data_IF_774094107119
#
_entry.id   IF_774094107119
#
_cell.length_a   1.000
_cell.length_b   1.000
_cell.length_c   1.000
_cell.angle_alpha   90.00
_cell.angle_beta   90.00
_cell.angle_gamma   90.00
#
_symmetry.space_group_name_H-M   'P 1'
#
loop_
_entity.id
_entity.type
_entity.pdbx_description
1 polymer ?
#
# COMPACT_ATOMS: atom_id res chain seq x y z
N UNK A 1 -27.40 0.99 4.74
CA UNK A 1 -26.28 0.47 4.30
C UNK A 1 -25.26 1.42 4.98
N UNK A 2 -23.96 1.17 5.58
CA UNK A 2 -22.83 2.18 5.93
C UNK A 2 -21.78 1.70 5.47
N UNK A 3 -20.66 1.70 4.52
CA UNK A 3 -19.23 1.05 3.50
C UNK A 3 -18.54 2.05 4.21
N UNK A 4 -17.39 1.62 4.39
CA UNK A 4 -16.21 3.00 4.21
C UNK A 4 -15.84 1.80 3.27
N UNK A 5 -14.28 3.10 2.53
CA UNK A 5 -13.51 2.42 1.57
C UNK A 5 -12.32 3.28 1.34
N UNK A 6 -10.82 2.32 1.50
CA UNK A 6 -9.92 2.86 1.76
C UNK A 6 -9.22 2.63 0.04
N UNK A 7 -8.12 3.62 -0.41
CA UNK A 7 -7.23 3.16 -1.30
C UNK A 7 -5.81 4.40 -1.46
N UNK A 8 -5.15 3.93 -1.23
CA UNK A 8 -3.81 4.80 -1.85
C UNK A 8 -3.22 3.73 -3.30
N UNK A 9 -2.87 5.10 -4.31
CA UNK A 9 -2.63 4.18 -5.65
C UNK A 9 -1.61 5.87 -6.16
N UNK A 10 -0.33 5.35 -6.47
CA UNK A 10 0.35 6.10 -7.65
C UNK A 10 2.25 6.07 -6.07
N UNK A 11 2.88 6.78 -6.57
CA UNK A 11 4.23 7.87 -5.78
C UNK A 11 4.64 9.31 -5.87
N UNK A 12 5.39 9.51 -5.52
CA UNK A 12 5.93 10.76 -5.39
C UNK A 12 4.55 12.15 -4.94
N UNK A 13 4.90 12.88 -5.42
CA UNK A 13 4.02 14.06 -4.88
C UNK A 13 2.57 13.64 -5.99
N UNK A 14 2.58 13.18 -6.61
CA UNK A 14 0.88 12.79 -6.85
C UNK A 14 0.18 11.37 -6.80
N UNK A 15 0.76 11.04 -5.78
CA UNK A 15 -0.15 9.85 -4.87
C UNK A 15 -1.33 10.09 -4.43
N UNK A 16 -1.86 9.63 -4.76
CA UNK A 16 -3.78 9.97 -4.59
C UNK A 16 -4.28 8.59 -3.46
N UNK A 17 -4.45 9.26 -2.04
CA UNK A 17 -5.04 8.46 -1.30
C UNK A 17 -6.48 9.19 -0.90
N UNK A 18 -7.00 8.05 -1.13
CA UNK A 18 -8.83 7.94 -1.05
C UNK A 18 -9.62 7.54 0.37
N UNK A 19 -10.38 8.02 1.16
CA UNK A 19 -11.04 7.67 2.12
C UNK A 19 -12.50 7.79 1.16
N UNK A 20 -13.62 6.87 1.95
CA UNK A 20 -14.76 7.21 1.66
C UNK A 20 -16.03 6.53 2.21
N UNK A 21 -17.19 7.07 2.22
CA UNK A 21 -18.16 6.06 2.73
C UNK A 21 -19.05 6.32 2.20
N UNK A 22 -19.71 5.28 1.62
CA UNK A 22 -21.32 4.70 1.12
C UNK A 22 -22.23 4.60 1.75
N UNK A 23 -23.62 5.30 1.95
CA UNK A 23 -24.35 4.50 2.46
C UNK A 23 -25.36 5.48 2.19
N UNK A 24 -26.61 5.01 2.97
CA UNK A 24 -27.74 5.34 2.35
C UNK A 24 -28.41 7.17 2.81
N UNK A 25 -29.11 7.68 1.81
CA UNK A 25 -29.81 9.49 2.05
C UNK A 25 -30.04 9.69 3.80
N UNK A 26 -31.21 8.99 3.54
CA UNK A 26 -31.45 8.97 5.32
C UNK A 26 -30.76 8.51 6.68
N UNK A 27 -29.50 7.73 6.01
CA UNK A 27 -28.62 7.37 7.31
C UNK A 27 -27.56 8.22 7.81
N UNK A 28 -26.47 7.90 8.46
CA UNK A 28 -25.73 8.78 8.63
C UNK A 28 -24.60 9.21 7.72
N UNK A 29 -24.50 8.94 6.43
CA UNK A 29 -23.82 9.45 5.46
C UNK A 29 -24.68 9.75 5.03
N UNK A 30 -25.87 10.15 4.73
CA UNK A 30 -26.46 11.37 3.65
C UNK A 30 -26.54 12.32 4.98
N UNK A 31 -26.33 12.25 6.42
CA UNK A 31 -26.41 13.36 7.24
C UNK A 31 -25.07 13.88 7.26
N UNK A 32 -23.92 13.19 6.92
CA UNK A 32 -22.54 14.08 6.68
C UNK A 32 -22.45 14.73 5.23
N UNK A 33 -23.62 13.97 4.22
CA UNK A 33 -23.52 14.90 3.08
C UNK A 33 -23.87 15.96 3.20
N UNK A 34 -25.16 16.11 3.81
CA UNK A 34 -26.22 17.73 3.64
C UNK A 34 -25.27 18.56 4.37
N UNK A 35 -24.33 17.98 5.33
CA UNK A 35 -23.32 18.94 6.42
C UNK A 35 -21.94 19.61 5.38
N UNK A 36 -21.76 18.65 5.17
CA UNK A 36 -20.88 18.72 4.13
C UNK A 36 -21.28 19.88 3.21
N UNK A 37 -22.21 20.18 2.62
CA UNK A 37 -22.58 20.46 1.85
C UNK A 37 -23.03 21.90 2.18
N UNK A 38 -23.74 22.40 3.14
CA UNK A 38 -24.04 23.93 4.37
C UNK A 38 -23.55 24.22 4.96
N UNK A 39 -22.38 23.28 5.39
CA UNK A 39 -21.23 24.18 6.05
C UNK A 39 -19.94 24.21 5.57
N UNK A 40 -19.54 25.33 5.29
CA UNK A 40 -18.13 25.81 4.71
C UNK A 40 -16.82 25.56 6.21
N UNK A 41 -16.14 24.60 5.55
CA UNK A 41 -14.55 24.76 6.44
C UNK A 41 -13.98 25.97 5.69
N UNK A 42 -13.26 25.99 6.24
CA UNK A 42 -11.56 27.48 5.69
C UNK A 42 -11.07 26.25 4.74
N UNK A 43 -10.34 26.12 4.16
CA UNK A 43 -9.81 25.40 3.54
C UNK A 43 -9.96 24.19 2.86
N UNK A 44 -11.21 23.61 3.53
CA UNK A 44 -11.90 22.38 3.32
C UNK A 44 -13.37 22.31 2.91
N UNK A 45 -13.36 23.46 1.82
CA UNK A 45 -14.69 23.53 1.34
C UNK A 45 -15.07 22.19 0.57
N UNK A 46 -16.00 21.51 0.35
CA UNK A 46 -16.38 20.23 -0.40
C UNK A 46 -17.14 21.04 -1.36
N UNK A 47 -17.46 19.90 -2.67
CA UNK A 47 -17.86 20.30 -3.91
C UNK A 47 -18.77 19.04 -4.23
N UNK A 48 -20.26 19.22 -4.77
CA UNK A 48 -20.57 18.20 -5.47
C UNK A 48 -19.89 17.59 -6.73
N UNK A 49 -19.74 16.56 -6.88
CA UNK A 49 -19.18 15.83 -7.81
C UNK A 49 -19.75 16.03 -9.32
N UNK A 50 -19.26 16.08 -10.36
CA UNK A 50 -20.16 16.36 -11.67
C UNK A 50 -19.13 15.47 -12.32
N UNK A 51 -20.24 14.92 -13.67
CA UNK A 51 -19.90 14.70 -14.66
C UNK A 51 -19.48 15.71 -15.77
N UNK A 52 -19.91 16.37 -15.67
CA UNK A 52 -19.83 17.70 -16.84
C UNK A 52 -20.75 19.19 -16.00
N UNK A 53 -20.04 20.39 -15.95
CA UNK A 53 -21.57 21.50 -15.98
C UNK A 53 -22.82 21.00 -16.01
N UNK A 54 -23.53 21.08 -15.16
CA UNK A 54 -25.31 20.50 -15.07
C UNK A 54 -25.50 19.09 -15.06
N UNK A 55 -24.58 18.28 -14.93
CA UNK A 55 -24.72 16.77 -15.16
C UNK A 55 -23.64 16.34 -13.51
N UNK A 56 -24.29 16.19 -12.22
CA UNK A 56 -24.30 15.33 -11.52
C UNK A 56 -23.89 13.98 -11.43
N UNK A 57 -22.92 13.50 -11.00
CA UNK A 57 -22.89 11.77 -10.33
C UNK A 57 -23.89 11.27 -10.02
N UNK A 58 -24.36 10.17 -10.20
CA UNK A 58 -25.23 9.15 -9.69
C UNK A 58 -24.67 7.25 -9.13
N UNK A 59 -24.25 7.34 -7.59
CA UNK A 59 -24.74 8.48 -6.95
C UNK A 59 -24.72 9.32 -6.76
N UNK A 60 -25.23 11.09 -6.06
CA UNK A 60 -25.00 11.95 -5.45
C UNK A 60 -23.23 12.34 -4.71
N UNK A 61 -22.41 11.94 -5.21
CA UNK A 61 -21.14 12.37 -4.52
C UNK A 61 -20.71 13.48 -4.50
N UNK A 62 -20.19 13.37 -2.96
CA UNK A 62 -19.23 14.65 -2.12
C UNK A 62 -17.94 14.55 -2.81
N UNK A 63 -17.09 15.64 -3.08
CA UNK A 63 -15.57 15.38 -2.89
C UNK A 63 -14.98 16.18 -1.58
N UNK A 64 -14.50 15.85 -1.04
CA UNK A 64 -13.48 16.72 0.27
C UNK A 64 -12.14 17.02 0.38
N UNK A 65 -11.44 17.92 0.50
CA UNK A 65 -9.88 18.19 0.31
C UNK A 65 -9.54 17.83 1.83
N UNK A 66 -8.60 16.93 1.94
CA UNK A 66 -7.95 16.42 3.50
C UNK A 66 -6.69 17.12 3.14
N UNK A 67 -5.94 17.80 2.64
CA UNK A 67 -5.08 19.07 2.80
C UNK A 67 -5.56 20.23 2.77
N UNK A 68 -5.53 21.28 3.59
CA UNK A 68 -5.67 23.12 3.19
C UNK A 68 -5.49 23.24 1.84
N UNK A 69 -6.38 23.31 1.17
CA UNK A 69 -6.59 24.48 -0.31
C UNK A 69 -5.99 25.30 0.46
N UNK A 70 -4.76 26.51 0.17
CA UNK A 70 -4.19 27.87 0.67
C UNK A 70 -4.31 28.47 -0.69
N UNK A 71 -3.85 27.95 -2.17
CA UNK A 71 -4.48 28.88 -3.04
C UNK A 71 -5.46 28.59 -4.11
N UNK A 72 -5.33 29.15 -5.56
CA UNK A 72 -6.15 28.73 -6.39
C UNK A 72 -5.37 28.17 -7.60
N UNK A 73 -4.23 27.45 -7.08
CA UNK A 73 -3.31 26.50 -7.79
C UNK A 73 -3.72 24.97 -7.15
N UNK A 74 -4.13 25.37 -5.91
CA UNK A 74 -4.13 23.78 -5.05
C UNK A 74 -5.69 23.58 -5.50
N UNK A 75 -6.85 24.77 -5.10
CA UNK A 75 -8.28 24.26 -5.63
C UNK A 75 -8.16 23.57 -7.03
N UNK A 76 -7.68 24.40 -8.09
CA UNK A 76 -7.63 24.04 -9.50
C UNK A 76 -7.37 22.50 -9.58
N UNK A 77 -6.14 22.12 -8.83
CA UNK A 77 -5.63 20.24 -8.22
C UNK A 77 -6.48 19.37 -7.73
N UNK A 78 -7.65 20.54 -6.75
CA UNK A 78 -8.81 19.54 -6.32
C UNK A 78 -9.95 19.31 -7.67
N UNK A 79 -10.43 20.37 -7.63
CA UNK A 79 -12.07 20.59 -8.31
C UNK A 79 -11.66 20.40 -9.80
N UNK A 80 -10.49 20.35 -10.63
CA UNK A 80 -10.06 19.80 -11.45
C UNK A 80 -9.53 18.38 -11.82
N UNK A 81 -8.63 18.17 -11.84
CA UNK A 81 -8.41 16.52 -12.27
C UNK A 81 -8.90 15.88 -11.27
N UNK A 82 -9.02 15.83 -10.16
CA UNK A 82 -9.25 15.10 -8.93
C UNK A 82 -10.42 14.88 -8.86
N UNK A 83 -11.41 15.61 -9.20
CA UNK A 83 -12.85 16.03 -9.18
C UNK A 83 -13.34 15.10 -10.21
N UNK A 84 -12.76 15.45 -11.30
CA UNK A 84 -12.74 14.60 -12.82
C UNK A 84 -12.90 13.80 -12.74
N UNK A 85 -11.74 12.64 -11.98
CA UNK A 85 -11.76 11.53 -12.08
C UNK A 85 -12.71 10.40 -11.01
N UNK A 86 -13.02 11.48 -9.68
CA UNK A 86 -13.59 10.84 -8.99
C UNK A 86 -14.99 10.61 -9.50
N UNK A 87 -15.27 11.42 -10.68
CA UNK A 87 -16.89 11.66 -10.70
C UNK A 87 -16.42 10.09 -11.82
N UNK A 88 -15.84 9.88 -12.49
CA UNK A 88 -15.77 8.97 -13.48
C UNK A 88 -15.73 8.00 -13.17
N UNK A 89 -14.80 7.76 -11.53
CA UNK A 89 -14.83 6.69 -11.41
C UNK A 89 -15.96 6.07 -10.57
N UNK A 90 -16.85 6.61 -10.26
CA UNK A 90 -18.18 6.40 -9.57
C UNK A 90 -19.08 6.18 -10.80
N UNK A 91 -19.34 6.61 -12.10
CA UNK A 91 -19.89 6.14 -13.34
C UNK A 91 -19.49 4.83 -13.74
N UNK A 92 -18.18 4.42 -13.65
CA UNK A 92 -17.84 3.22 -14.13
C UNK A 92 -17.87 2.70 -12.80
N UNK A 93 -18.16 2.73 -11.83
CA UNK A 93 -18.42 1.64 -10.80
C UNK A 93 -19.69 1.29 -10.83
N UNK A 94 -20.43 1.79 -11.06
CA UNK A 94 -21.98 1.48 -11.69
C UNK A 94 -22.49 1.08 -12.59
N UNK A 95 -21.56 1.53 -13.63
CA UNK A 95 -21.34 0.41 -15.33
C UNK A 95 -21.26 -0.83 -15.07
N UNK A 96 -19.73 -0.69 -14.27
CA UNK A 96 -19.34 -2.29 -13.80
C UNK A 96 -20.31 -3.30 -12.57
N UNK A 97 -21.90 -2.37 -11.89
CA UNK A 97 -21.93 -3.23 -11.28
C UNK A 97 -21.31 -3.39 -10.08
N UNK A 98 -20.11 -2.55 -9.22
CA UNK A 98 -19.54 -2.46 -7.84
C UNK A 98 -20.77 -1.76 -7.26
N UNK A 99 -21.37 -0.77 -7.76
CA UNK A 99 -22.61 -0.18 -7.14
C UNK A 99 -23.67 -0.67 -7.82
N UNK A 100 -24.90 -1.17 -7.24
CA UNK A 100 -26.20 -1.60 -8.25
C UNK A 100 -26.52 -0.17 -8.21
N UNK A 101 -27.44 -0.47 -10.17
CA UNK A 101 -28.02 0.88 -10.37
C UNK A 101 -29.36 0.98 -10.08
N UNK A 102 -30.13 0.34 -8.98
CA UNK A 102 -31.55 0.35 -8.52
C UNK A 102 -31.31 1.04 -7.41
N UNK A 103 -30.01 0.76 -6.36
CA UNK A 103 -30.11 1.99 -5.46
C UNK A 103 -29.14 3.07 -5.29
N UNK A 104 -29.18 3.35 -6.20
CA UNK A 104 -27.61 4.81 -6.83
C UNK A 104 -28.65 6.10 -6.86
N UNK A 105 -30.23 5.93 -6.56
CA UNK A 105 -30.88 7.25 -5.48
C UNK A 105 -31.09 7.27 -4.65
N UNK A 106 -30.90 5.96 -3.76
CA UNK A 106 -31.27 6.24 -2.58
C UNK A 106 -29.90 6.26 -1.46
N UNK A 107 -29.02 6.03 -2.26
CA UNK A 107 -27.60 6.22 -1.55
C UNK A 107 -26.88 7.54 -2.05
N UNK A 108 -26.02 8.00 -1.25
CA UNK A 108 -24.74 9.09 -1.36
C UNK A 108 -23.50 8.99 -1.13
N UNK A 109 -22.11 9.18 -1.33
CA UNK A 109 -20.74 8.82 -1.51
C UNK A 109 -19.78 10.63 -1.04
N UNK A 110 -19.42 10.30 -0.30
CA UNK A 110 -18.34 11.23 0.26
C UNK A 110 -17.59 10.83 -0.04
N UNK A 111 -16.33 11.52 -0.41
CA UNK A 111 -14.94 11.27 -0.74
C UNK A 111 -14.29 12.23 -0.55
N UNK A 112 -12.97 11.63 0.27
CA UNK A 112 -12.20 12.70 0.81
C UNK A 112 -10.98 12.30 0.24
N UNK A 113 -10.43 13.19 -0.67
CA UNK A 113 -9.21 13.32 -1.28
C UNK A 113 -7.83 13.97 -1.13
N UNK A 114 -6.79 13.43 -0.73
CA UNK A 114 -5.71 13.52 -0.81
C UNK A 114 -4.76 14.47 -1.98
N UNK A 115 -4.33 15.67 -2.24
CA UNK A 115 -3.33 16.05 -2.72
C UNK A 115 -2.05 16.58 -2.37
N UNK A 116 -0.85 16.36 -2.68
CA UNK A 116 0.10 16.41 -2.68
C UNK A 116 0.19 18.10 -3.01
N UNK A 117 0.50 19.67 -1.84
CA UNK A 117 0.73 20.85 -2.90
C UNK A 117 1.83 20.98 -4.06
N UNK A 118 2.72 20.23 -3.51
CA UNK A 118 4.01 19.94 -4.20
C UNK A 118 3.37 19.41 -5.37
N UNK A 119 2.43 18.58 -6.10
CA UNK A 119 2.01 18.39 -7.12
C UNK A 119 2.18 18.95 -8.05
N UNK A 120 2.43 18.72 -9.22
CA UNK A 120 1.94 19.10 -10.82
C UNK A 120 1.95 18.77 -11.69
N UNK A 121 1.95 17.45 -11.94
CA UNK A 121 1.17 16.15 -12.98
C UNK A 121 -0.22 16.41 -13.35
N UNK A 122 -0.97 16.97 -13.73
CA UNK A 122 -2.31 17.06 -13.57
C UNK A 122 -2.88 15.48 -14.08
N UNK A 123 -2.24 15.38 -15.14
CA UNK A 123 -2.66 13.75 -16.21
C UNK A 123 -2.29 12.66 -14.52
N UNK A 124 -1.08 12.88 -13.92
CA UNK A 124 -1.12 11.61 -12.84
C UNK A 124 -2.00 12.02 -11.86
N UNK A 125 -2.29 13.09 -11.67
CA UNK A 125 -3.21 13.39 -10.49
C UNK A 125 -5.00 12.72 -10.41
N UNK A 126 -4.85 13.25 -12.12
CA UNK A 126 -6.54 12.06 -12.63
C UNK A 126 -5.86 10.43 -12.30
N UNK A 127 -5.07 10.38 -13.08
CA UNK A 127 -4.88 8.54 -13.30
C UNK A 127 -4.80 7.81 -11.85
N UNK A 128 -4.38 8.44 -10.76
CA UNK A 128 -4.09 8.53 -9.35
C UNK A 128 -5.64 8.17 -8.74
N UNK A 129 -6.32 9.26 -9.14
CA UNK A 129 -7.12 9.43 -8.14
C UNK A 129 -8.25 8.91 -8.60
N UNK A 130 -8.58 8.32 -10.34
CA UNK A 130 -9.46 7.70 -10.63
C UNK A 130 -9.11 6.51 -10.27
N UNK A 131 -7.76 5.72 -10.34
CA UNK A 131 -7.59 4.10 -9.84
C UNK A 131 -8.01 4.17 -8.16
N UNK A 132 -7.61 4.88 -7.28
CA UNK A 132 -7.34 5.17 -5.92
C UNK A 132 -9.58 5.24 -5.06
N UNK A 133 -9.88 5.92 -6.42
CA UNK A 133 -11.20 6.30 -5.96
C UNK A 133 -12.08 4.63 -6.75
N UNK A 134 -11.71 4.10 -7.63
CA UNK A 134 -12.94 2.96 -7.91
C UNK A 134 -12.09 1.81 -7.51
N UNK A 135 -10.97 1.53 -6.98
CA UNK A 135 -10.43 0.59 -5.74
C UNK A 135 -11.04 0.99 -4.21
N UNK A 136 -11.53 2.12 -3.92
CA UNK A 136 -11.77 2.11 -2.52
C UNK A 136 -13.51 1.89 -2.86
N UNK A 137 -14.26 2.49 -3.92
CA UNK A 137 -15.27 2.09 -3.95
C UNK A 137 -15.54 0.03 -3.91
N UNK A 138 -14.90 -0.22 -4.63
CA UNK A 138 -15.19 -1.58 -4.60
C UNK A 138 -14.68 -2.56 -3.15
N UNK A 139 -13.42 -1.79 -2.41
CA UNK A 139 -13.52 -2.08 -1.52
C UNK A 139 -14.66 -2.17 -0.12
N UNK A 140 -15.06 -1.11 -0.13
CA UNK A 140 -16.38 -0.46 0.33
C UNK A 140 -17.61 -1.52 0.27
N UNK A 141 -17.82 -1.91 -1.19
CA UNK A 141 -19.18 -3.03 -1.47
C UNK A 141 -18.28 -4.18 -1.14
N UNK A 142 -17.39 -4.55 -1.20
CA UNK A 142 -16.77 -5.85 -0.62
C UNK A 142 -16.53 -6.35 0.51
N UNK A 143 -16.80 -5.14 1.21
CA UNK A 143 -16.47 -5.05 2.76
C UNK A 143 -15.11 -5.84 3.40
N UNK A 144 -14.07 -5.07 2.23
CA UNK A 144 -12.59 -5.17 2.15
C UNK A 144 -12.02 -4.33 3.17
N UNK A 145 -11.39 -4.40 4.04
CA UNK A 145 -10.64 -5.78 4.43
C UNK A 145 -11.20 -6.57 5.23
N UNK A 146 -10.82 -8.08 5.62
CA UNK A 146 -11.27 -8.76 6.19
C UNK A 146 -10.61 -8.56 7.86
N UNK A 147 -11.49 -8.63 8.80
CA UNK A 147 -10.44 -9.00 10.23
C UNK A 147 -8.95 -9.96 9.87
N UNK A 148 -9.01 -11.11 9.56
CA UNK A 148 -8.32 -11.63 9.65
C UNK A 148 -6.80 -11.45 8.12
N UNK A 149 -7.15 -10.64 7.49
CA UNK A 149 -6.12 -9.62 6.56
C UNK A 149 -5.74 -8.53 7.38
N UNK A 150 -6.36 -8.11 8.07
CA UNK A 150 -5.92 -6.85 9.29
C UNK A 150 -4.56 -7.30 10.15
N UNK A 151 -5.23 -8.87 11.19
CA UNK A 151 -4.50 -9.31 11.92
C UNK A 151 -3.13 -9.64 11.52
N UNK A 152 -2.92 -10.11 10.04
CA UNK A 152 -2.07 -10.52 9.44
C UNK A 152 -0.72 -9.73 9.06
N UNK A 153 -1.35 -8.32 8.72
CA UNK A 153 -0.52 -7.58 8.17
C UNK A 153 -0.60 -6.37 9.11
N UNK A 154 -1.03 -6.00 10.50
CA UNK A 154 -1.12 -5.55 11.31
C UNK A 154 0.24 -4.38 11.72
N UNK A 155 1.06 -5.89 11.83
CA UNK A 155 2.93 -5.08 11.66
C UNK A 155 3.62 -4.75 10.60
N UNK A 156 2.86 -4.97 9.27
CA UNK A 156 3.62 -4.44 8.12
C UNK A 156 3.61 -3.23 7.90
N UNK A 157 2.38 -1.97 8.20
CA UNK A 157 2.64 -0.71 8.33
C UNK A 157 3.66 0.25 7.77
N UNK A 158 3.51 0.66 6.51
CA UNK A 158 4.24 2.20 6.03
C UNK A 158 3.33 2.93 5.48
N UNK A 159 3.18 4.07 5.95
CA UNK A 159 2.49 4.76 5.05
C UNK A 159 3.28 5.78 4.65
N UNK A 160 3.28 5.75 3.41
CA UNK A 160 4.27 6.46 2.09
C UNK A 160 4.40 7.84 2.36
N UNK A 161 3.11 8.75 2.68
CA UNK A 161 3.38 9.89 2.89
C UNK A 161 3.50 10.07 4.54
N UNK A 162 3.74 9.23 5.86
CA UNK A 162 3.85 9.56 7.09
C UNK A 162 5.54 9.06 7.51
N UNK A 163 5.51 8.16 6.01
CA UNK A 163 7.40 7.90 6.13
C UNK A 163 7.79 6.92 7.71
N UNK A 164 6.38 6.57 8.25
CA UNK A 164 6.52 6.24 9.56
C UNK A 164 6.25 4.34 9.77
N UNK A 165 7.64 3.44 9.82
CA UNK A 165 7.57 2.31 10.16
C UNK A 165 7.68 1.68 11.57
N UNK A 166 6.81 1.15 11.13
CA UNK A 166 6.87 0.05 13.14
C UNK A 166 8.11 -1.07 12.94
N UNK A 167 8.97 -0.61 13.89
CA UNK A 167 10.25 -1.53 14.00
C UNK A 167 10.10 -2.63 14.77
N UNK A 168 10.56 -3.69 14.14
CA UNK A 168 10.56 -5.24 14.40
C UNK A 168 11.92 -5.98 15.28
N UNK A 169 12.70 -5.18 14.74
CA UNK A 169 14.45 -5.72 15.76
C UNK A 169 14.54 -4.29 16.18
N UNK A 170 14.33 -4.81 17.96
CA UNK A 170 14.38 -3.30 18.34
C UNK A 170 15.64 -3.28 19.27
N UNK A 171 16.64 -4.81 19.35
CA UNK A 171 17.40 -5.04 20.44
C UNK A 171 18.20 -6.24 19.89
N UNK A 172 19.28 -5.94 19.34
CA UNK A 172 20.19 -6.72 18.88
C UNK A 172 21.15 -7.57 20.01
N UNK A 173 21.46 -8.50 20.07
CA UNK A 173 21.90 -9.49 18.42
C UNK A 173 20.68 -10.39 18.72
N UNK A 174 20.59 -10.99 17.22
CA UNK A 174 20.08 -11.82 16.41
C UNK A 174 20.51 -12.57 15.98
N UNK A 175 19.67 -13.96 16.27
CA UNK A 175 20.31 -15.34 15.71
C UNK A 175 19.27 -15.19 13.95
N UNK A 176 20.17 -15.53 12.95
CA UNK A 176 19.43 -15.56 11.87
C UNK A 176 19.91 -16.51 11.53
N UNK A 177 18.79 -18.06 11.19
CA UNK A 177 18.69 -19.66 10.65
C UNK A 177 18.14 -19.31 9.15
N UNK A 178 19.42 -19.61 8.30
CA UNK A 178 19.40 -19.97 6.78
C UNK A 178 19.06 -21.74 6.80
N UNK A 179 17.70 -21.55 6.10
CA UNK A 179 17.17 -22.68 5.90
C UNK A 179 17.84 -22.91 3.99
N UNK A 180 19.22 -23.22 4.17
CA UNK A 180 19.38 -23.70 2.82
C UNK A 180 19.40 -24.98 2.28
N UNK A 181 18.50 -25.36 2.13
CA UNK A 181 18.01 -26.85 1.88
C UNK A 181 17.25 -26.99 0.81
N UNK A 182 17.11 -28.32 0.33
CA UNK A 182 15.81 -28.61 -1.24
C UNK A 182 14.85 -30.00 -0.22
N UNK A 183 14.91 -29.83 0.76
CA UNK A 183 13.41 -30.88 1.26
C UNK A 183 12.72 -30.07 1.64
N UNK A 184 11.38 -29.95 1.83
CA UNK A 184 10.16 -29.49 2.93
C UNK A 184 10.03 -30.12 4.54
N UNK A 185 10.44 -31.59 4.26
CA UNK A 185 10.66 -32.25 5.48
C UNK A 185 11.89 -32.14 6.08
N UNK A 186 12.46 -31.97 5.65
CA UNK A 186 13.76 -31.49 6.34
C UNK A 186 13.45 -29.94 7.26
N UNK A 187 12.92 -28.83 6.18
CA UNK A 187 12.56 -27.51 6.64
C UNK A 187 11.86 -27.58 8.12
N UNK A 188 10.70 -28.61 7.81
CA UNK A 188 10.11 -28.59 9.12
C UNK A 188 10.17 -28.99 10.32
N UNK A 189 11.30 -29.64 10.20
CA UNK A 189 11.94 -30.47 11.30
C UNK A 189 12.82 -29.52 12.07
N UNK A 190 13.72 -28.88 11.24
CA UNK A 190 14.26 -27.57 12.09
C UNK A 190 13.57 -26.46 12.12
N UNK A 191 12.54 -26.57 11.50
CA UNK A 191 11.53 -25.04 12.32
C UNK A 191 11.21 -25.61 13.82
N UNK A 192 10.69 -26.98 13.62
CA UNK A 192 10.13 -27.77 15.15
C UNK A 192 10.92 -27.44 16.55
N UNK A 193 12.60 -27.74 15.74
CA UNK A 193 13.37 -27.53 16.93
C UNK A 193 13.87 -26.49 16.75
N UNK A 194 13.51 -25.25 16.24
CA UNK A 194 14.30 -24.38 16.65
C UNK A 194 13.73 -23.48 18.06
N UNK A 195 13.91 -22.54 18.85
CA UNK A 195 13.51 -22.01 19.92
C UNK A 195 12.33 -21.05 19.92
N UNK A 196 11.39 -21.28 20.41
CA UNK A 196 9.99 -19.85 19.76
C UNK A 196 10.87 -18.98 20.29
N UNK A 197 11.49 -18.44 19.81
CA UNK A 197 11.88 -16.44 20.56
C UNK A 197 12.07 -15.46 19.76
N UNK A 198 11.85 -14.55 20.52
CA UNK A 198 11.83 -12.97 19.35
C UNK A 198 13.17 -12.79 18.50
N UNK A 199 14.21 -13.51 19.36
CA UNK A 199 15.91 -12.84 18.58
C UNK A 199 16.27 -14.39 17.77
N UNK A 200 15.10 -15.21 17.34
CA UNK A 200 15.43 -16.17 16.21
C UNK A 200 14.94 -15.88 15.20
N UNK A 201 15.54 -15.68 14.31
CA UNK A 201 14.88 -15.14 12.50
C UNK A 201 15.29 -16.22 11.92
N UNK A 202 14.02 -17.02 11.08
CA UNK A 202 14.28 -17.58 10.01
C UNK A 202 14.45 -17.07 8.54
N UNK A 203 15.25 -17.75 7.88
CA UNK A 203 15.64 -17.35 6.60
C UNK A 203 15.07 -18.40 5.81
N UNK A 204 14.23 -18.41 4.86
CA UNK A 204 13.83 -19.12 3.37
C UNK A 204 15.27 -18.80 2.65
N UNK A 205 15.82 -19.76 2.61
CA UNK A 205 17.31 -19.83 2.06
C UNK A 205 17.16 -20.08 0.40
N UNK A 206 18.12 -19.39 -0.04
CA UNK A 206 17.72 -19.51 -1.50
C UNK A 206 18.16 -20.75 -2.34
N UNK A 207 18.67 -21.64 -1.89
CA UNK A 207 17.97 -22.99 -2.95
C UNK A 207 16.74 -23.55 -2.16
N UNK A 208 15.72 -23.14 -0.72
CA UNK A 208 14.48 -23.61 -0.63
C UNK A 208 13.56 -22.49 -1.43
N UNK A 209 13.89 -21.36 -1.70
CA UNK A 209 13.10 -20.58 -2.76
C UNK A 209 13.44 -21.12 -4.20
N UNK A 210 14.08 -21.41 -4.21
CA UNK A 210 14.56 -21.69 -6.08
C UNK A 210 13.92 -23.12 -6.40
N UNK A 211 13.58 -24.13 -5.62
CA UNK A 211 13.04 -25.34 -5.76
C UNK A 211 11.71 -25.24 -5.39
N UNK A 212 10.99 -24.07 -4.58
CA UNK A 212 9.90 -24.88 -4.55
C UNK A 212 9.04 -22.89 -4.19
N UNK A 213 9.66 -22.30 -4.52
CA UNK A 213 8.98 -20.94 -4.81
C UNK A 213 9.17 -19.78 -4.17
N UNK A 214 8.28 -18.82 -3.85
CA UNK A 214 8.73 -17.60 -2.84
C UNK A 214 7.42 -18.36 -1.99
N UNK A 215 5.77 -19.18 -2.26
CA UNK A 215 5.37 -19.86 -1.38
C UNK A 215 5.94 -20.84 -0.28
N UNK A 216 7.13 -20.69 -0.30
CA UNK A 216 7.75 -21.69 0.81
C UNK A 216 7.95 -20.61 2.21
N UNK A 217 7.46 -19.41 2.32
CA UNK A 217 7.80 -18.27 3.14
C UNK A 217 6.18 -18.37 3.57
N UNK A 218 5.28 -18.14 3.03
CA UNK A 218 3.79 -19.09 3.89
C UNK A 218 3.67 -19.94 4.55
N UNK A 219 4.42 -21.03 4.25
CA UNK A 219 4.67 -22.44 4.78
C UNK A 219 5.27 -22.35 5.70
N UNK A 220 6.55 -21.37 6.07
CA UNK A 220 7.12 -21.32 7.15
C UNK A 220 6.73 -20.11 8.66
N UNK A 221 5.79 -19.21 7.79
CA UNK A 221 5.01 -18.30 8.53
C UNK A 221 3.58 -19.10 9.04
N UNK A 222 2.95 -20.64 8.27
CA UNK A 222 2.52 -21.05 9.23
C UNK A 222 3.03 -21.67 10.31
N UNK A 223 4.03 -22.63 10.24
CA UNK A 223 4.71 -23.17 10.63
C UNK A 223 4.89 -22.04 12.50
N UNK A 224 5.21 -21.08 12.01
CA UNK A 224 6.21 -19.87 13.30
C UNK A 224 4.91 -18.78 13.05
N UNK A 225 3.87 -18.78 13.09
CA UNK A 225 3.10 -17.55 12.99
C UNK A 225 3.65 -16.13 13.63
N UNK A 226 4.56 -16.03 14.63
CA UNK A 226 5.36 -15.08 15.18
C UNK A 226 6.77 -14.47 14.73
N UNK A 227 7.25 -15.23 14.07
CA UNK A 227 8.69 -15.56 13.52
C UNK A 227 9.05 -14.12 12.37
N UNK A 228 10.01 -13.72 12.75
CA UNK A 228 10.64 -12.60 11.63
C UNK A 228 10.97 -13.68 10.48
N UNK A 229 10.62 -13.28 9.44
CA UNK A 229 11.15 -14.58 7.96
C UNK A 229 11.71 -13.58 7.20
N UNK A 230 12.59 -13.88 6.68
CA UNK A 230 13.31 -13.58 6.00
C UNK A 230 13.42 -14.13 4.26
N UNK A 231 13.06 -13.77 3.64
CA UNK A 231 12.84 -14.47 2.03
C UNK A 231 14.65 -14.32 1.19
N UNK A 232 15.42 -15.16 1.05
CA UNK A 232 16.15 -14.87 0.63
C UNK A 232 16.61 -15.15 -0.87
N UNK A 233 15.98 -14.02 -1.82
CA UNK A 233 15.57 -13.81 -3.01
C UNK A 233 16.99 -13.93 -4.06
N UNK A 234 17.90 -13.01 -3.35
CA UNK A 234 19.40 -12.53 -3.69
C UNK A 234 18.77 -11.66 -5.22
N UNK A 235 17.51 -11.16 -4.83
CA UNK A 235 16.84 -9.68 -6.25
C UNK A 235 18.31 -9.02 -6.81
N UNK A 236 17.82 -9.14 -8.20
CA UNK A 236 19.02 -8.57 -8.97
C UNK A 236 18.29 -7.48 -10.38
N UNK A 237 17.64 -7.83 -10.68
CA UNK A 237 17.21 -7.17 -11.52
C UNK A 237 15.38 -6.64 -11.04
N UNK A 238 14.88 -7.49 -11.17
CA UNK A 238 13.26 -7.70 -11.18
C UNK A 238 12.48 -7.19 -9.74
N UNK A 239 13.22 -6.49 -9.30
CA UNK A 239 12.90 -5.87 -7.39
C UNK A 239 12.23 -6.03 -7.11
N UNK A 240 10.98 -4.75 -8.09
CA UNK A 240 9.33 -4.48 -7.66
C UNK A 240 8.85 -5.31 -7.80
N UNK A 241 8.49 -6.98 -8.49
CA UNK A 241 8.16 -7.75 -8.85
C UNK A 241 8.34 -8.97 -7.46
N UNK A 242 9.57 -9.09 -7.60
CA UNK A 242 10.02 -10.51 -6.46
C UNK A 242 9.77 -9.99 -4.97
N UNK A 243 9.91 -8.46 -4.62
CA UNK A 243 9.96 -7.86 -3.13
C UNK A 243 8.25 -8.30 -2.62
N UNK A 244 7.40 -7.90 -3.96
CA UNK A 244 5.80 -7.57 -3.88
C UNK A 244 5.75 -9.21 -3.81
N UNK A 245 5.85 -10.37 -4.24
CA UNK A 245 5.72 -11.80 -4.00
C UNK A 245 5.99 -12.24 -2.51
N UNK A 246 7.26 -12.00 -2.17
CA UNK A 246 7.35 -12.09 -0.94
C UNK A 246 7.09 -11.54 0.04
N UNK A 247 6.54 -10.15 0.22
CA UNK A 247 5.79 -9.75 0.78
C UNK A 247 4.22 -10.05 0.76
N UNK A 248 3.95 -11.05 -0.27
CA UNK A 248 2.29 -11.01 -0.38
C UNK A 248 2.20 -12.69 0.47
N UNK A 249 3.55 -13.28 0.41
CA UNK A 249 3.46 -14.89 1.27
C UNK A 249 4.01 -14.21 2.38
N UNK A 250 3.67 -13.13 3.09
CA UNK A 250 4.55 -12.88 4.80
C UNK A 250 5.79 -12.60 5.10
N UNK A 251 6.58 -12.63 3.88
CA UNK A 251 8.32 -11.86 4.53
C UNK A 251 8.26 -11.02 5.54
N UNK A 252 9.39 -10.92 6.15
CA UNK A 252 9.64 -9.49 6.97
C UNK A 252 10.51 -8.79 6.34
N UNK A 253 11.23 -9.36 5.66
CA UNK A 253 12.47 -9.19 4.96
C UNK A 253 12.61 -9.59 3.63
N UNK A 254 13.45 -9.17 2.45
CA UNK A 254 14.20 -9.49 1.49
C UNK A 254 15.26 -9.35 1.25
N UNK A 255 16.10 -10.37 0.68
CA UNK A 255 17.70 -10.47 0.49
C UNK A 255 17.69 -9.39 -1.06
N UNK A 256 18.37 -8.91 -1.11
CA UNK A 256 18.57 -8.01 -2.43
C UNK A 256 19.85 -8.52 -2.78
N UNK A 257 20.84 -8.64 -3.76
CA UNK A 257 21.66 -8.72 -4.49
C UNK A 257 22.66 -7.73 -4.27
N UNK A 258 23.60 -7.11 -3.91
CA UNK A 258 24.81 -6.13 -3.74
C UNK A 258 25.43 -6.21 -4.98
N UNK A 259 25.53 -7.50 -5.97
CA UNK A 259 26.42 -7.43 -7.39
C UNK A 259 24.88 -6.72 -8.03
N UNK A 260 23.98 -6.20 -8.15
CA UNK A 260 23.17 -5.39 -8.67
C UNK A 260 23.41 -3.83 -8.99
N UNK A 261 22.97 -3.71 -10.00
CA UNK A 261 23.30 -1.58 -10.39
C UNK A 261 22.69 -0.97 -9.05
N UNK A 262 23.16 0.29 -9.13
CA UNK A 262 22.69 1.03 -8.13
C UNK A 262 21.52 1.19 -8.46
N UNK A 263 21.07 1.16 -9.50
CA UNK A 263 19.40 1.47 -9.54
C UNK A 263 18.47 0.88 -9.42
N UNK A 264 18.93 -0.59 -9.71
CA UNK A 264 18.44 -2.03 -9.51
C UNK A 264 17.79 -2.06 -7.82
N UNK A 265 19.29 -1.42 -7.16
CA UNK A 265 18.94 -1.60 -5.67
C UNK A 265 18.03 -0.45 -5.14
N UNK A 266 18.41 0.65 -5.20
CA UNK A 266 17.49 1.52 -4.95
C UNK A 266 15.99 1.16 -5.34
N UNK A 267 15.72 1.10 -6.36
CA UNK A 267 14.42 0.41 -6.82
C UNK A 267 13.51 -0.99 -6.19
N UNK A 268 14.22 -1.77 -5.28
CA UNK A 268 14.15 -2.69 -4.62
C UNK A 268 13.95 -2.24 -3.22
N UNK A 269 14.98 -1.39 -2.78
CA UNK A 269 14.88 -1.00 -1.00
C UNK A 269 13.40 0.10 -1.18
N UNK A 270 13.16 0.36 -2.18
CA UNK A 270 12.18 1.30 -2.48
C UNK A 270 10.88 0.77 -2.24
N UNK A 271 11.23 -0.44 -3.33
CA UNK A 271 10.02 -1.32 -3.22
C UNK A 271 9.65 -2.23 -1.74
N UNK A 272 10.89 -2.48 -0.74
CA UNK A 272 11.11 -2.87 0.41
C UNK A 272 9.97 -1.73 1.34
N UNK A 273 10.08 -0.82 1.32
CA UNK A 273 9.61 0.46 1.72
C UNK A 273 8.42 0.68 1.74
N UNK A 274 7.84 0.25 0.46
CA UNK A 274 6.82 0.80 0.10
C UNK A 274 6.05 -0.62 0.60
N UNK A 275 6.31 -1.79 0.36
CA UNK A 275 5.73 -3.21 0.95
C UNK A 275 5.89 -2.87 2.60
N UNK A 276 6.26 -2.19 3.24
CA UNK A 276 6.57 -2.17 4.85
C UNK A 276 7.26 -3.41 5.27
N UNK A 277 8.11 -3.85 4.33
CA UNK A 277 9.36 -4.85 5.29
C UNK A 277 10.82 -4.40 5.13
N UNK A 278 11.55 -5.58 5.44
CA UNK A 278 12.45 -5.17 5.60
C UNK A 278 13.57 -5.22 4.06
N UNK A 279 14.67 -3.93 3.69
CA UNK A 279 15.58 -4.54 3.04
C UNK A 279 16.94 -4.47 3.93
N UNK A 280 17.34 -6.03 3.17
CA UNK A 280 18.87 -6.81 3.23
C UNK A 280 19.44 -7.05 2.64
N UNK A 281 20.86 -5.96 2.08
CA UNK A 281 21.72 -6.16 0.73
C UNK A 281 22.86 -7.08 1.28
N UNK A 282 22.50 -8.58 0.38
CA UNK A 282 23.64 -9.19 1.09
C UNK A 282 25.35 -8.67 -0.38
N UNK A 283 26.22 -8.41 0.31
CA UNK A 283 27.42 -8.05 0.03
C UNK A 283 27.97 -9.32 -0.72
N UNK A 284 27.89 -10.63 -0.61
CA UNK A 284 28.66 -11.94 -1.08
C UNK A 284 28.94 -11.54 -2.59
N UNK A 285 30.11 -11.40 -2.63
CA UNK A 285 31.28 -11.09 -4.17
C UNK A 285 31.29 -9.66 -3.93
N UNK A 286 30.89 -9.11 -3.83
CA UNK A 286 31.10 -7.31 -3.58
C UNK A 286 32.64 -6.79 -3.23
N UNK A 287 33.30 -6.37 -4.50
CA UNK A 287 34.73 -6.03 -4.10
C UNK A 287 34.95 -4.92 -3.37
N UNK A 288 34.10 -3.81 -3.08
CA UNK A 288 34.16 -2.72 -2.34
C UNK A 288 32.21 -2.39 -1.89
N UNK A 289 32.15 -2.85 -1.15
CA UNK A 289 31.11 -2.71 -0.39
C UNK A 289 30.79 -1.23 -0.02
N UNK A 290 31.82 -0.86 0.76
CA UNK A 290 32.01 1.00 1.31
C UNK A 290 31.83 1.85 0.00
N UNK A 291 32.38 1.69 -1.32
CA UNK A 291 31.43 2.46 -2.03
C UNK A 291 30.33 2.38 -2.87
N UNK A 292 29.57 0.88 -2.83
CA UNK A 292 28.46 0.48 -3.42
C UNK A 292 27.54 1.18 -2.17
N UNK A 293 27.71 1.20 -0.55
CA UNK A 293 26.74 1.91 0.36
C UNK A 293 26.66 3.28 0.46
N UNK A 294 28.13 3.84 -0.47
CA UNK A 294 27.71 5.39 0.13
C UNK A 294 27.21 5.88 -1.45
N UNK A 295 27.19 5.17 -2.53
CA UNK A 295 26.59 5.40 -4.03
C UNK A 295 25.11 5.30 -3.56
N UNK A 296 24.67 5.00 -2.72
CA UNK A 296 23.33 4.58 -2.22
C UNK A 296 22.81 6.29 -1.45
N UNK A 297 21.29 7.17 -2.29
CA UNK A 297 21.04 7.88 -1.10
C UNK A 297 20.79 7.72 0.51
N UNK A 298 20.42 8.74 1.69
CA UNK A 298 20.22 8.24 2.72
C UNK A 298 19.09 7.54 3.07
N UNK A 299 17.73 7.95 2.06
CA UNK A 299 17.23 7.87 2.29
C UNK A 299 16.25 6.29 1.61
N UNK A 300 17.56 6.24 0.76
CA UNK A 300 17.39 4.36 0.14
C UNK A 300 18.66 3.25 0.85
N UNK A 301 19.19 3.77 1.96
CA UNK A 301 19.92 2.48 2.22
C UNK A 301 19.21 1.52 2.96
N UNK A 302 20.04 0.47 2.73
CA UNK A 302 18.99 -0.65 3.42
C UNK A 302 18.89 -0.53 4.81
N UNK A 303 17.98 -1.83 5.62
CA UNK A 303 17.94 -1.99 6.92
C UNK A 303 18.88 -2.30 7.77
N UNK A 304 19.68 -3.33 6.72
CA UNK A 304 20.47 -4.91 7.02
C UNK A 304 21.53 -5.12 6.04
#
# INVERSE_FOLDING_TARGET
>A
MYNIGEALIGDGNELAHIDLIIGEKEGPVGQAFANGLSNLSVGHTPLTTVIRPNLMTKPATLIIPKVTVGDLDDAAKVFGPAQTAVGRAVADAVEEGYIPKDIVEDIVINVSVFIDPAAKNYRKIYQYNYGATKLAIRRAMEGYPSIDKVLAEKDRGTHPIMGFRVQKLWSPPYLQVALDLDNLDAMERIINDLPDKERVLIEAGTPLVKKFGVGVVGKIRELRPSAFIIADLKTLDVGRVEIKMAADETADAVAISGLGTIESIKKAIHETQKQGIYSILDMMNVSDFEEKLSALPDDLKPDI
#
